data_IF_909681405800
#
_entry.id   IF_909681405800
#
_cell.length_a   1.000
_cell.length_b   1.000
_cell.length_c   1.000
_cell.angle_alpha   90.00
_cell.angle_beta   90.00
_cell.angle_gamma   90.00
#
_symmetry.space_group_name_H-M   'P 1'
#
loop_
_entity.id
_entity.type
_entity.pdbx_description
1 polymer ?
#
# COMPACT_ATOMS: atom_id res chain seq x y z
N UNK A 1 -28.76 31.64 66.56
CA UNK A 1 -27.40 31.59 66.50
C UNK A 1 -26.73 29.67 65.97
N UNK A 2 -28.69 29.27 65.11
CA UNK A 2 -28.60 29.00 63.15
C UNK A 2 -27.10 28.37 63.27
N UNK A 3 -27.36 27.35 62.92
CA UNK A 3 -27.24 26.18 61.72
C UNK A 3 -26.11 26.54 61.26
N UNK A 4 -24.63 26.13 61.15
CA UNK A 4 -23.56 26.30 60.49
C UNK A 4 -22.67 25.29 59.99
N UNK A 5 -23.25 24.22 60.79
CA UNK A 5 -22.08 23.25 60.85
C UNK A 5 -22.96 21.72 60.67
N UNK A 6 -24.01 21.57 60.03
CA UNK A 6 -24.17 20.46 59.35
C UNK A 6 -24.35 20.66 57.76
N UNK A 7 -24.29 22.16 57.16
CA UNK A 7 -23.96 22.37 55.68
C UNK A 7 -22.63 22.19 55.17
N UNK A 8 -21.57 22.27 56.33
CA UNK A 8 -20.22 21.81 55.32
C UNK A 8 -19.78 20.56 55.09
N UNK A 9 -20.33 19.08 55.80
CA UNK A 9 -20.26 18.11 55.45
C UNK A 9 -20.98 17.52 54.32
N UNK A 10 -22.09 18.03 54.55
CA UNK A 10 -22.82 17.56 53.06
C UNK A 10 -22.35 18.55 51.83
N UNK A 11 -22.03 19.64 51.39
CA UNK A 11 -20.89 19.86 50.87
C UNK A 11 -19.73 19.34 50.07
N UNK A 12 -19.30 18.79 51.08
CA UNK A 12 -17.68 18.41 50.40
C UNK A 12 -18.41 16.81 50.28
N UNK A 13 -19.23 16.22 50.86
CA UNK A 13 -19.59 14.79 50.38
C UNK A 13 -20.13 15.18 49.28
N UNK A 14 -21.24 16.05 48.80
CA UNK A 14 -21.47 16.44 47.44
C UNK A 14 -20.42 16.56 46.48
N UNK A 15 -19.60 17.29 46.50
CA UNK A 15 -18.70 17.51 45.56
C UNK A 15 -17.30 16.26 45.44
N UNK A 16 -17.14 15.51 46.60
CA UNK A 16 -16.70 14.71 46.13
C UNK A 16 -17.35 13.48 45.59
N UNK A 17 -18.77 12.95 45.72
CA UNK A 17 -19.71 12.70 45.18
C UNK A 17 -19.96 12.94 43.89
N UNK A 18 -19.98 14.03 43.44
CA UNK A 18 -19.92 14.33 41.84
C UNK A 18 -18.72 14.57 41.04
N UNK A 19 -17.43 14.63 41.89
CA UNK A 19 -16.12 14.59 41.05
C UNK A 19 -15.78 12.91 40.61
N UNK A 20 -16.39 12.52 41.82
CA UNK A 20 -16.36 10.54 41.30
C UNK A 20 -17.36 10.00 40.56
N UNK A 21 -17.93 10.69 40.36
CA UNK A 21 -19.30 10.22 39.19
C UNK A 21 -18.88 10.80 37.64
N UNK A 22 -18.42 12.09 37.59
CA UNK A 22 -17.76 12.64 36.45
C UNK A 22 -16.57 12.23 36.18
N UNK A 23 -15.76 11.24 37.20
CA UNK A 23 -14.70 10.43 36.85
C UNK A 23 -14.78 8.96 36.07
N UNK A 24 -16.58 8.40 36.64
CA UNK A 24 -16.48 6.84 36.42
C UNK A 24 -17.18 7.77 35.00
N UNK A 25 -18.08 8.68 34.37
CA UNK A 25 -18.43 8.56 32.81
C UNK A 25 -17.88 8.72 31.87
N UNK A 26 -16.37 9.22 32.58
CA UNK A 26 -15.20 10.28 31.47
C UNK A 26 -14.48 8.72 31.28
N UNK A 27 -14.34 7.68 31.98
CA UNK A 27 -13.61 6.40 32.15
C UNK A 27 -14.40 5.63 30.88
N UNK A 28 -15.84 5.59 31.91
CA UNK A 28 -17.08 4.40 30.71
C UNK A 28 -17.05 5.12 29.09
N UNK A 29 -16.76 6.43 29.10
CA UNK A 29 -16.95 7.62 27.83
C UNK A 29 -15.69 7.36 27.12
N UNK A 30 -14.48 7.13 27.59
CA UNK A 30 -13.21 6.59 26.76
C UNK A 30 -13.03 5.08 26.53
N UNK A 31 -13.94 4.13 27.24
CA UNK A 31 -14.05 2.71 27.15
C UNK A 31 -14.62 2.33 26.12
N UNK A 32 -16.22 2.77 25.92
CA UNK A 32 -16.25 2.71 25.29
C UNK A 32 -16.26 3.20 23.50
N UNK A 33 -15.78 4.34 23.41
CA UNK A 33 -15.21 4.73 22.42
C UNK A 33 -14.14 4.20 22.09
N UNK A 34 -13.25 3.71 22.89
CA UNK A 34 -11.74 2.61 22.69
C UNK A 34 -12.57 1.42 21.72
N UNK A 35 -13.53 0.79 22.36
CA UNK A 35 -14.28 -0.28 21.74
C UNK A 35 -14.66 -0.02 20.00
N UNK A 36 -15.48 1.15 20.17
CA UNK A 36 -16.29 1.47 18.89
C UNK A 36 -15.25 1.68 17.93
N UNK A 37 -13.98 2.63 18.22
CA UNK A 37 -12.81 2.62 17.38
C UNK A 37 -12.20 1.24 16.86
N UNK A 38 -11.84 0.23 17.89
CA UNK A 38 -11.42 -1.33 17.84
C UNK A 38 -12.68 -1.83 16.75
N UNK A 39 -13.77 -1.69 17.44
CA UNK A 39 -14.63 -2.47 16.02
C UNK A 39 -14.47 -2.17 14.73
N UNK A 40 -14.63 -0.85 15.01
CA UNK A 40 -14.82 0.28 13.58
C UNK A 40 -13.68 -0.46 12.21
N UNK A 41 -12.36 -0.18 13.36
CA UNK A 41 -11.11 -0.64 12.41
C UNK A 41 -11.29 -2.12 12.00
N UNK A 42 -11.59 -3.63 12.85
CA UNK A 42 -11.66 -4.72 12.79
C UNK A 42 -12.50 -4.93 12.03
N UNK A 43 -13.93 -4.23 11.84
CA UNK A 43 -14.81 -4.42 10.41
C UNK A 43 -14.43 -3.91 9.28
N UNK A 44 -13.29 -2.88 9.44
CA UNK A 44 -12.85 -2.56 8.28
C UNK A 44 -11.53 -3.35 7.57
N UNK A 45 -11.19 -3.93 8.21
CA UNK A 45 -10.10 -5.06 8.83
C UNK A 45 -11.00 -6.10 7.73
N UNK A 46 -11.90 -6.63 8.23
CA UNK A 46 -12.79 -7.86 8.15
C UNK A 46 -14.04 -7.72 6.39
N UNK A 47 -13.78 -6.30 6.53
CA UNK A 47 -14.52 -5.89 5.12
C UNK A 47 -13.64 -5.96 4.02
N UNK A 48 -12.34 -5.59 4.61
CA UNK A 48 -11.19 -5.53 3.47
C UNK A 48 -10.78 -7.49 3.52
N UNK A 49 -10.52 -7.90 3.96
CA UNK A 49 -10.47 -9.46 4.18
C UNK A 49 -11.32 -10.21 3.28
N UNK A 50 -12.76 -9.57 2.74
CA UNK A 50 -13.68 -10.22 1.95
C UNK A 50 -13.48 -9.58 0.21
N UNK A 51 -12.88 -8.65 -0.18
CA UNK A 51 -12.46 -7.69 -1.51
C UNK A 51 -12.14 -8.68 -2.35
N UNK A 52 -12.85 -9.05 -3.46
CA UNK A 52 -11.92 -9.40 -4.76
C UNK A 52 -10.77 -8.38 -4.83
N UNK A 53 -10.16 -7.73 -4.67
CA UNK A 53 -8.90 -6.96 -4.74
C UNK A 53 -7.74 -7.80 -3.46
N UNK A 54 -8.32 -7.86 -2.82
CA UNK A 54 -7.43 -8.72 -1.95
C UNK A 54 -7.29 -10.13 -1.74
N UNK A 55 -8.29 -10.86 -2.44
CA UNK A 55 -7.79 -12.29 -3.27
C UNK A 55 -7.09 -12.38 -4.51
N UNK A 56 -7.07 -11.28 -5.46
CA UNK A 56 -6.45 -10.50 -6.61
C UNK A 56 -5.17 -10.94 -6.09
N UNK A 57 -4.71 -9.88 -4.89
CA UNK A 57 -3.18 -9.81 -4.41
C UNK A 57 -2.74 -10.80 -3.90
N UNK A 58 -3.25 -11.56 -3.25
CA UNK A 58 -2.97 -12.85 -2.60
C UNK A 58 -2.35 -13.99 -4.32
N UNK A 59 -3.56 -14.05 -4.88
CA UNK A 59 -3.27 -14.90 -6.19
C UNK A 59 -1.85 -14.41 -6.55
N UNK A 60 -1.60 -13.09 -7.17
CA UNK A 60 -0.61 -12.59 -7.57
C UNK A 60 0.95 -12.91 -6.87
N UNK A 61 0.86 -12.74 -6.05
CA UNK A 61 1.70 -12.91 -4.82
C UNK A 61 1.98 -14.44 -4.69
N UNK A 62 0.93 -15.32 -4.75
CA UNK A 62 1.27 -16.94 -4.73
C UNK A 62 2.07 -17.50 -6.14
N UNK A 63 1.21 -16.50 -7.10
CA UNK A 63 2.28 -16.91 -8.10
C UNK A 63 3.54 -16.40 -8.48
N UNK A 64 4.29 -15.27 -7.93
CA UNK A 64 5.83 -14.87 -7.72
C UNK A 64 6.37 -15.75 -6.89
N UNK A 65 5.31 -16.66 -5.77
CA UNK A 65 6.15 -17.45 -4.68
C UNK A 65 6.54 -18.21 -5.67
N UNK A 66 5.89 -18.95 -6.66
CA UNK A 66 5.74 -20.19 -7.66
C UNK A 66 6.56 -19.96 -8.50
N UNK A 67 6.70 -18.72 -9.57
CA UNK A 67 7.54 -18.71 -10.41
C UNK A 67 8.32 -17.60 -10.42
N UNK A 68 8.79 -16.89 -9.34
CA UNK A 68 10.29 -16.05 -8.79
C UNK A 68 9.45 -14.67 -9.86
N UNK A 69 8.50 -14.27 -10.13
CA UNK A 69 8.17 -13.20 -10.68
C UNK A 69 6.33 -13.39 -10.98
N UNK A 70 5.84 -11.70 -10.79
CA UNK A 70 4.91 -11.69 -11.24
C UNK A 70 3.93 -12.07 -12.50
N UNK A 71 3.26 -12.56 -12.46
CA UNK A 71 2.55 -13.16 -14.10
C UNK A 71 2.84 -11.82 -15.19
N UNK A 72 3.53 -12.15 -16.29
CA UNK A 72 3.62 -11.22 -17.45
C UNK A 72 2.27 -10.70 -17.76
N UNK A 73 1.45 -9.42 -17.94
CA UNK A 73 0.22 -8.53 -18.73
C UNK A 73 -0.52 -9.59 -19.61
N UNK A 74 0.30 -10.24 -20.65
CA UNK A 74 -0.09 -11.14 -21.31
C UNK A 74 0.99 -12.11 -21.58
N UNK A 75 0.64 -13.15 -22.28
CA UNK A 75 1.84 -14.41 -23.19
C UNK A 75 1.61 -13.69 -24.64
N UNK A 76 2.12 -13.56 -25.56
CA UNK A 76 2.12 -13.87 -26.53
C UNK A 76 2.85 -14.64 -27.62
N UNK A 77 2.28 -14.76 -28.66
CA UNK A 77 2.92 -15.88 -29.70
C UNK A 77 4.28 -15.49 -30.63
N UNK A 78 4.95 -16.08 -31.34
CA UNK A 78 5.97 -15.79 -31.97
C UNK A 78 5.97 -14.33 -32.34
N UNK A 79 4.46 -13.92 -32.83
CA UNK A 79 4.99 -12.72 -33.48
C UNK A 79 5.01 -11.63 -32.91
N UNK A 80 4.77 -11.89 -31.31
CA UNK A 80 4.73 -10.59 -30.29
C UNK A 80 2.96 -10.74 -30.50
N UNK A 81 1.94 -11.05 -31.03
CA UNK A 81 0.72 -11.35 -30.54
C UNK A 81 0.03 -11.37 -29.29
N UNK A 82 -0.80 -10.50 -28.07
CA UNK A 82 -0.88 -11.16 -26.94
C UNK A 82 -2.18 -12.16 -27.30
N UNK A 83 -1.94 -13.35 -26.74
CA UNK A 83 -2.67 -14.52 -27.32
C UNK A 83 -3.36 -15.29 -26.02
N UNK A 84 -2.64 -15.05 -24.50
CA UNK A 84 -3.28 -15.37 -23.45
C UNK A 84 -3.24 -14.17 -22.37
N UNK A 85 -4.55 -13.78 -21.55
CA UNK A 85 -4.38 -12.64 -20.65
C UNK A 85 -3.55 -13.45 -19.21
N UNK A 86 -3.06 -12.28 -18.36
CA UNK A 86 -2.91 -12.73 -16.74
C UNK A 86 -3.70 -13.22 -16.05
N UNK A 87 -4.81 -13.05 -16.67
CA UNK A 87 -5.99 -13.97 -16.02
C UNK A 87 -6.41 -15.02 -16.25
N UNK A 88 -5.75 -15.62 -16.58
CA UNK A 88 -6.09 -16.92 -17.39
C UNK A 88 -4.50 -17.99 -16.92
N UNK A 89 -3.61 -17.30 -16.40
CA UNK A 89 -2.18 -17.91 -15.59
C UNK A 89 -2.58 -18.19 -14.45
N UNK A 90 -3.28 -16.80 -13.37
CA UNK A 90 -3.93 -17.07 -12.45
C UNK A 90 -4.57 -17.57 -12.18
N UNK A 91 -5.62 -18.71 -12.49
CA UNK A 91 -6.72 -19.23 -12.61
C UNK A 91 -6.93 -20.51 -11.54
N UNK A 92 -5.28 -21.17 -11.52
CA UNK A 92 -4.98 -22.18 -10.21
C UNK A 92 -5.02 -21.31 -8.80
N UNK A 93 -4.93 -20.02 -8.74
CA UNK A 93 -4.71 -19.04 -7.19
C UNK A 93 -5.76 -18.63 -7.25
N UNK A 94 -7.39 -18.76 -7.89
CA UNK A 94 -8.03 -18.44 -7.32
C UNK A 94 -9.67 -18.97 -8.29
N UNK A 95 -9.81 -19.81 -7.18
CA UNK A 95 -10.92 -20.84 -7.10
C UNK A 95 -11.35 -21.61 -8.29
N UNK A 96 -10.55 -21.10 -9.37
CA UNK A 96 -10.27 -21.08 -11.38
C UNK A 96 -9.55 -22.57 -11.60
N UNK A 97 -9.59 -23.34 -10.48
CA UNK A 97 -9.12 -24.96 -10.77
C UNK A 97 -9.47 -25.69 -12.33
N UNK A 98 -11.38 -25.67 -12.53
CA UNK A 98 -11.90 -26.10 -13.24
C UNK A 98 -11.86 -25.60 -14.53
N UNK A 99 -11.89 -24.00 -14.51
CA UNK A 99 -11.63 -23.23 -15.79
C UNK A 99 -10.00 -23.72 -15.99
N UNK A 100 -9.17 -23.46 -15.57
CA UNK A 100 -8.06 -23.49 -15.94
C UNK A 100 -7.84 -24.82 -16.94
N UNK A 101 -8.60 -25.67 -16.34
CA UNK A 101 -8.67 -27.68 -16.78
C UNK A 101 -9.12 -27.07 -18.36
N UNK A 102 -10.36 -26.51 -18.38
CA UNK A 102 -10.85 -26.14 -19.99
C UNK A 102 -10.23 -25.52 -20.65
N UNK A 103 -9.55 -24.21 -20.27
CA UNK A 103 -8.77 -23.00 -20.86
C UNK A 103 -7.72 -23.86 -21.83
N UNK A 104 -7.57 -23.92 -22.92
CA UNK A 104 -6.19 -24.09 -23.56
C UNK A 104 -5.02 -23.28 -23.87
N UNK A 105 -4.21 -23.05 -23.73
CA UNK A 105 -3.01 -22.53 -24.14
C UNK A 105 -2.23 -23.00 -25.42
N UNK A 106 -2.71 -23.93 -26.15
CA UNK A 106 -2.31 -23.90 -27.50
C UNK A 106 -2.81 -23.70 -28.69
N UNK A 107 -3.62 -22.48 -28.23
CA UNK A 107 -4.83 -21.58 -29.61
C UNK A 107 -5.32 -20.24 -28.40
N UNK A 108 -5.28 -19.60 -29.15
CA UNK A 108 -5.10 -18.15 -28.39
C UNK A 108 -6.51 -17.64 -27.90
N UNK A 109 -7.03 -16.86 -27.31
CA UNK A 109 -7.95 -16.70 -25.81
C UNK A 109 -9.42 -16.36 -26.55
N UNK A 110 -9.53 -15.80 -27.78
CA UNK A 110 -10.38 -15.68 -28.53
C UNK A 110 -10.91 -16.98 -29.51
N UNK A 111 -10.03 -18.13 -29.63
CA UNK A 111 -9.73 -19.78 -30.44
C UNK A 111 -11.13 -20.14 -30.14
N UNK A 112 -11.03 -21.19 -30.88
CA UNK A 112 -12.70 -21.59 -31.03
C UNK A 112 -13.17 -23.16 -29.71
N UNK A 113 -11.83 -23.14 -28.93
CA UNK A 113 -12.18 -23.62 -27.44
C UNK A 113 -12.28 -22.38 -26.66
N UNK A 114 -11.65 -21.73 -26.53
CA UNK A 114 -11.48 -20.56 -25.44
C UNK A 114 -12.75 -19.39 -25.43
N UNK A 115 -12.93 -19.22 -26.55
CA UNK A 115 -14.17 -18.22 -26.43
C UNK A 115 -15.52 -18.82 -26.08
N UNK A 116 -15.63 -19.92 -25.84
CA UNK A 116 -16.94 -20.80 -25.31
C UNK A 116 -16.89 -20.20 -23.12
N UNK A 117 -15.82 -20.40 -23.15
CA UNK A 117 -15.25 -19.61 -21.76
C UNK A 117 -15.83 -18.29 -21.53
N UNK A 118 -15.80 -17.57 -22.08
CA UNK A 118 -16.08 -16.17 -22.51
C UNK A 118 -16.99 -15.61 -21.07
N UNK A 119 -18.06 -16.42 -21.03
CA UNK A 119 -19.29 -16.34 -20.00
C UNK A 119 -19.79 -16.92 -18.80
N UNK A 120 -18.03 -17.34 -18.36
CA UNK A 120 -17.56 -18.09 -17.35
C UNK A 120 -17.06 -17.36 -16.61
N UNK A 121 -16.86 -15.76 -16.65
CA UNK A 121 -15.98 -15.43 -15.77
C UNK A 121 -16.00 -15.17 -14.29
N UNK A 122 -14.84 -15.37 -13.42
CA UNK A 122 -14.92 -15.75 -12.41
C UNK A 122 -14.59 -14.57 -11.55
N UNK A 123 -15.70 -14.76 -10.21
CA UNK A 123 -16.46 -13.10 -9.42
C UNK A 123 -15.44 -12.38 -9.16
N UNK A 124 -14.17 -12.85 -8.64
CA UNK A 124 -12.89 -11.80 -8.59
C UNK A 124 -12.40 -11.52 -9.58
N UNK A 125 -13.23 -11.02 -10.61
CA UNK A 125 -12.47 -9.93 -11.54
C UNK A 125 -13.58 -9.07 -11.80
N UNK A 126 -14.23 -9.48 -10.96
CA UNK A 126 -16.13 -8.06 -11.50
C UNK A 126 -15.53 -7.13 -10.01
N UNK A 127 -16.26 -6.11 -10.24
CA UNK A 127 -15.83 -4.99 -9.26
C UNK A 127 -17.54 -5.13 -8.63
N UNK A 128 -17.70 -5.41 -7.51
CA UNK A 128 -19.29 -5.18 -6.96
C UNK A 128 -19.73 -4.36 -6.99
N UNK A 129 -19.86 -2.82 -7.30
CA UNK A 129 -20.00 -1.66 -7.52
C UNK A 129 -20.27 -1.35 -9.07
N UNK A 130 -20.28 -2.61 -9.81
CA UNK A 130 -20.65 -2.40 -11.14
C UNK A 130 -21.94 -3.19 -11.42
N UNK A 131 -22.49 -3.29 -12.54
CA UNK A 131 -23.88 -4.27 -12.84
C UNK A 131 -23.26 -5.46 -13.05
N UNK A 132 -24.02 -6.29 -12.56
CA UNK A 132 -23.67 -8.09 -12.24
C UNK A 132 -23.39 -8.72 -14.10
N UNK A 133 -22.12 -8.86 -14.81
CA UNK A 133 -21.58 -9.20 -15.43
C UNK A 133 -20.84 -10.90 -15.68
N UNK A 134 -20.67 -11.15 -16.45
CA UNK A 134 -20.15 -12.79 -16.70
C UNK A 134 -18.99 -12.66 -17.39
N UNK A 135 -18.62 -11.57 -18.25
CA UNK A 135 -18.09 -11.36 -19.36
C UNK A 135 -16.67 -10.45 -18.75
N UNK A 136 -17.22 -9.42 -18.66
CA UNK A 136 -16.61 -8.03 -18.09
C UNK A 136 -15.53 -7.88 -17.12
N UNK A 137 -14.67 -7.67 -17.32
CA UNK A 137 -13.49 -7.98 -15.95
C UNK A 137 -13.56 -5.70 -15.46
N UNK A 138 -13.61 -5.69 -14.22
CA UNK A 138 -13.74 -3.98 -13.36
C UNK A 138 -12.25 -4.08 -13.31
N UNK A 139 -10.97 -5.34 -12.71
CA UNK A 139 -9.80 -5.35 -12.05
C UNK A 139 -9.03 -5.54 -13.00
N UNK A 140 -7.96 -4.66 -13.38
CA UNK A 140 -7.12 -4.35 -14.31
C UNK A 140 -6.01 -4.30 -14.25
N UNK A 141 -4.85 -4.78 -14.81
CA UNK A 141 -3.46 -4.22 -14.47
C UNK A 141 -3.24 -2.47 -15.16
N UNK A 142 -1.83 -2.41 -15.09
CA UNK A 142 -1.56 -0.94 -15.50
C UNK A 142 -0.03 -1.71 -16.75
N UNK A 143 -0.47 -1.63 -17.98
CA UNK A 143 0.07 -2.37 -19.45
C UNK A 143 1.16 -0.92 -19.77
N UNK A 144 2.79 -1.49 -19.40
CA UNK A 144 3.74 -0.15 -20.34
C UNK A 144 4.74 -0.52 -19.80
N UNK A 145 6.32 0.25 -20.09
CA UNK A 145 7.38 0.61 -19.58
C UNK A 145 7.27 1.08 -18.41
N UNK A 146 7.91 0.64 -17.90
CA UNK A 146 8.60 0.60 -16.24
C UNK A 146 7.23 0.56 -15.46
N UNK A 147 6.10 0.24 -15.77
CA UNK A 147 4.83 -0.33 -14.78
C UNK A 147 5.29 -1.99 -14.03
N UNK A 148 4.49 -2.22 -12.86
CA UNK A 148 4.51 -3.75 -12.31
C UNK A 148 4.45 -4.60 -13.96
N UNK A 149 4.06 -4.20 -14.50
CA UNK A 149 3.19 -5.26 -15.92
C UNK A 149 4.02 -4.81 -17.03
N UNK A 150 5.01 -4.99 -18.12
CA UNK A 150 5.56 -3.94 -18.78
C UNK A 150 5.34 -5.02 -20.35
N UNK A 151 4.20 -5.88 -20.02
CA UNK A 151 3.66 -6.57 -21.73
C UNK A 151 4.12 -8.24 -21.27
N UNK A 152 5.00 -8.55 -22.24
CA UNK A 152 4.78 -10.06 -22.44
C UNK A 152 6.10 -10.62 -21.18
N UNK A 153 7.16 -9.74 -21.03
CA UNK A 153 7.79 -9.81 -19.44
C UNK A 153 7.10 -10.12 -18.37
N UNK A 154 7.83 -10.82 -17.36
CA UNK A 154 7.40 -10.23 -16.13
C UNK A 154 8.26 -9.84 -15.26
N UNK A 155 7.93 -9.21 -14.45
CA UNK A 155 8.59 -8.15 -13.55
C UNK A 155 9.05 -8.79 -11.54
N UNK A 156 9.77 -8.84 -11.16
CA UNK A 156 10.07 -9.76 -10.20
C UNK A 156 10.38 -8.13 -9.10
N UNK A 157 10.06 -8.66 -7.99
CA UNK A 157 9.81 -7.77 -6.79
C UNK A 157 11.33 -6.93 -6.37
N UNK A 158 12.33 -7.18 -6.72
CA UNK A 158 13.51 -7.19 -6.30
C UNK A 158 13.81 -5.72 -7.46
N UNK A 159 12.51 -5.62 -8.34
CA UNK A 159 12.68 -4.55 -9.31
C UNK A 159 12.21 -3.22 -9.26
N UNK A 160 11.10 -3.39 -7.77
CA UNK A 160 10.40 -2.55 -7.46
C UNK A 160 11.26 -1.33 -6.64
N UNK A 161 12.07 -0.65 -7.32
CA UNK A 161 12.98 0.95 -6.46
C UNK A 161 12.27 1.37 -5.84
N UNK A 162 11.08 1.79 -6.79
CA UNK A 162 10.21 2.69 -5.95
C UNK A 162 9.66 2.32 -4.53
N UNK A 163 9.37 1.29 -4.49
CA UNK A 163 8.71 0.44 -3.71
C UNK A 163 7.54 -0.21 -3.50
N UNK A 164 7.55 -1.49 -3.06
CA UNK A 164 6.32 -2.19 -3.15
C UNK A 164 5.00 -1.67 -2.74
N UNK A 165 5.21 -0.92 -1.68
CA UNK A 165 3.89 -0.36 -0.78
C UNK A 165 3.62 1.11 -1.50
N UNK A 166 4.18 1.51 -2.55
CA UNK A 166 3.86 2.59 -3.52
C UNK A 166 4.22 2.38 -4.87
N UNK A 167 3.73 1.07 -5.34
CA UNK A 167 3.36 0.62 -6.41
C UNK A 167 2.27 0.25 -7.18
N UNK A 168 1.09 0.40 -7.31
CA UNK A 168 -0.25 -0.42 -7.90
C UNK A 168 0.22 -1.35 -8.67
N UNK A 169 -0.42 -2.72 -8.61
CA UNK A 169 -0.56 -3.63 -9.12
C UNK A 169 -1.83 -3.74 -9.93
N UNK A 170 -3.01 -3.94 -9.49
CA UNK A 170 -4.10 -4.07 -9.66
C UNK A 170 -5.09 -2.54 -9.47
N UNK A 171 -5.93 -2.26 -10.70
CA UNK A 171 -6.53 -1.19 -10.44
C UNK A 171 -7.85 -1.43 -10.68
N UNK A 172 -9.25 -0.65 -10.19
CA UNK A 172 -10.58 -0.91 -10.72
C UNK A 172 -10.60 0.45 -11.87
N UNK A 173 -11.63 -0.57 -12.89
CA UNK A 173 -12.07 0.87 -13.71
C UNK A 173 -13.83 0.41 -13.89
N UNK A 174 -14.60 0.83 -14.53
CA UNK A 174 -15.44 1.78 -14.33
C UNK A 174 -16.41 1.49 -15.78
N UNK A 175 -17.76 0.75 -15.87
CA UNK A 175 -18.49 0.76 -17.55
C UNK A 175 -16.96 -0.26 -17.74
N UNK A 176 -16.59 -1.17 -17.88
CA UNK A 176 -15.67 -1.80 -18.27
C UNK A 176 -16.12 -2.69 -20.19
N UNK A 177 -15.29 -2.59 -21.05
CA UNK A 177 -15.39 -3.63 -22.20
C UNK A 177 -14.66 -4.60 -22.06
N UNK A 178 -13.96 -4.86 -21.32
CA UNK A 178 -12.61 -5.88 -21.45
C UNK A 178 -12.74 -7.44 -20.81
N UNK A 179 -12.99 -7.78 -21.83
CA UNK A 179 -13.26 -9.51 -21.58
C UNK A 179 -12.55 -10.07 -21.01
N UNK A 180 -12.95 -10.91 -19.83
CA UNK A 180 -11.62 -11.47 -18.66
C UNK A 180 -10.88 -12.11 -19.34
N UNK A 181 -10.93 -12.90 -20.70
CA UNK A 181 -10.18 -13.43 -21.30
C UNK A 181 -9.38 -12.78 -21.97
N UNK A 182 -9.91 -11.34 -22.52
CA UNK A 182 -8.73 -10.55 -23.83
C UNK A 182 -7.42 -10.22 -22.69
N UNK A 183 -6.73 -10.61 -23.40
CA UNK A 183 -5.28 -9.61 -23.00
C UNK A 183 -5.29 -8.12 -23.36
N UNK A 184 -6.30 -7.23 -22.60
CA UNK A 184 -6.09 -6.21 -22.58
C UNK A 184 -6.22 -5.83 -21.45
N UNK A 185 -5.84 -4.44 -21.18
CA UNK A 185 -5.76 -3.76 -19.58
C UNK A 185 -5.73 -2.17 -19.92
N UNK A 186 -5.48 -1.53 -18.94
CA UNK A 186 -5.17 -0.25 -18.86
C UNK A 186 -3.28 0.28 -19.09
N UNK A 187 -3.42 0.99 -20.42
CA UNK A 187 -2.25 0.90 -21.41
C UNK A 187 -1.54 2.54 -20.96
N UNK A 188 -0.52 2.89 -19.78
CA UNK A 188 0.11 3.82 -19.01
C UNK A 188 0.11 4.60 -20.30
N UNK A 189 0.49 4.50 -21.85
CA UNK A 189 0.87 5.52 -22.55
C UNK A 189 -0.25 6.36 -23.01
N UNK A 190 -1.77 5.64 -23.08
CA UNK A 190 -2.64 5.75 -23.68
C UNK A 190 -3.99 6.77 -22.42
N UNK A 191 -3.56 5.93 -21.07
CA UNK A 191 -4.30 6.39 -19.90
C UNK A 191 -4.44 8.11 -19.34
N UNK A 192 -5.55 8.19 -18.94
CA UNK A 192 -5.38 9.47 -17.89
C UNK A 192 -4.96 9.06 -17.03
N UNK A 193 -4.12 9.95 -16.43
CA UNK A 193 -3.82 9.94 -14.72
C UNK A 193 -4.88 10.83 -13.79
N UNK A 194 -6.00 11.46 -14.13
CA UNK A 194 -6.67 11.93 -13.46
C UNK A 194 -7.62 10.55 -13.75
N UNK A 195 -7.85 10.58 -12.04
CA UNK A 195 -9.24 9.58 -11.92
C UNK A 195 -10.88 9.81 -12.64
N UNK A 196 -11.43 9.18 -12.91
CA UNK A 196 -12.94 9.17 -13.49
C UNK A 196 -12.53 10.08 -14.31
N UNK A 197 -11.78 9.89 -15.70
CA UNK A 197 -11.63 10.58 -16.91
C UNK A 197 -12.82 10.53 -18.03
N UNK A 198 -13.31 11.50 -18.28
CA UNK A 198 -14.39 11.18 -19.22
C UNK A 198 -14.26 10.28 -20.50
N UNK A 199 -13.31 10.74 -21.15
CA UNK A 199 -12.80 10.49 -22.59
C UNK A 199 -12.05 9.35 -22.75
N UNK A 200 -11.47 9.16 -21.79
CA UNK A 200 -9.73 8.46 -21.83
C UNK A 200 -9.77 7.34 -21.03
N UNK A 201 -9.19 6.06 -21.27
CA UNK A 201 -9.27 5.15 -19.84
C UNK A 201 -8.56 5.90 -18.92
N UNK A 202 -8.98 5.09 -17.74
CA UNK A 202 -8.49 5.92 -16.54
C UNK A 202 -8.70 4.96 -15.64
N UNK A 203 -8.41 4.64 -14.53
CA UNK A 203 -8.30 4.47 -13.27
C UNK A 203 -9.68 4.61 -12.73
N UNK A 204 -10.47 4.14 -12.45
CA UNK A 204 -12.08 4.78 -12.49
C UNK A 204 -13.12 4.17 -11.22
N UNK A 205 -14.63 4.37 -11.30
CA UNK A 205 -15.42 3.46 -10.49
C UNK A 205 -16.26 4.98 -10.40
N UNK A 206 -17.27 4.16 -10.60
CA UNK A 206 -18.78 4.69 -10.44
C UNK A 206 -19.09 5.24 -8.79
N UNK A 207 -18.36 4.75 -7.95
CA UNK A 207 -18.39 4.85 -6.44
C UNK A 207 -18.25 6.35 -6.19
N UNK A 208 -18.84 6.66 -4.94
CA UNK A 208 -18.88 8.40 -4.96
C UNK A 208 -17.62 8.75 -4.30
N UNK A 209 -16.66 7.17 -3.55
CA UNK A 209 -15.38 7.55 -2.89
C UNK A 209 -14.06 7.64 -3.88
N UNK A 210 -14.74 7.24 -5.28
CA UNK A 210 -13.39 6.85 -6.13
C UNK A 210 -13.12 5.57 -6.17
N UNK A 211 -12.14 5.08 -7.24
CA UNK A 211 -11.68 3.51 -7.57
C UNK A 211 -10.86 2.92 -6.80
N UNK A 212 -10.70 1.89 -6.47
CA UNK A 212 -9.84 1.30 -5.38
C UNK A 212 -8.68 0.78 -6.00
N UNK A 213 -7.53 0.51 -5.86
CA UNK A 213 -6.19 -0.40 -6.11
C UNK A 213 -5.66 -1.28 -4.78
N UNK A 214 -4.76 -1.85 -5.65
CA UNK A 214 -3.72 -2.99 -4.60
C UNK A 214 -2.62 -2.55 -5.09
N UNK A 215 -1.49 -2.12 -3.59
CA UNK A 215 -0.11 -2.22 -3.55
C UNK A 215 0.80 -3.56 -4.04
N UNK A 216 1.82 -3.39 -4.64
CA UNK A 216 3.02 -4.87 -4.53
C UNK A 216 3.17 -5.36 -3.28
N UNK A 217 3.08 -4.72 -2.14
CA UNK A 217 3.44 -5.31 -0.62
C UNK A 217 1.83 -5.40 0.10
N UNK A 218 0.92 -5.12 -0.35
CA UNK A 218 0.16 -5.34 0.03
C UNK A 218 -1.37 -6.09 -0.25
N UNK A 219 -1.72 -6.65 1.19
CA UNK A 219 -3.32 -7.80 0.50
C UNK A 219 -4.29 -6.40 1.05
N UNK A 220 -4.12 -5.17 1.09
CA UNK A 220 -5.13 -4.18 1.58
C UNK A 220 -5.40 -3.32 0.22
N UNK A 221 -7.01 -3.67 -0.55
CA UNK A 221 -7.31 -2.09 -1.38
C UNK A 221 -7.25 -0.71 -0.58
N UNK A 222 -6.94 -0.18 -1.26
CA UNK A 222 -6.67 1.44 -1.04
C UNK A 222 -7.86 1.90 -2.35
N UNK A 223 -8.26 3.07 -1.69
CA UNK A 223 -9.29 3.99 -2.56
C UNK A 223 -8.40 4.83 -2.56
N UNK A 224 -8.71 5.56 -4.68
CA UNK A 224 -7.68 6.92 -4.84
C UNK A 224 -9.07 7.53 -4.39
N UNK A 225 -8.60 8.92 -3.51
CA UNK A 225 -9.34 10.11 -3.48
C UNK A 225 -9.07 11.02 -4.28
N UNK A 226 -10.21 12.25 -4.85
CA UNK A 226 -10.34 12.51 -6.07
C UNK A 226 -9.38 13.98 -6.26
N UNK A 227 -8.85 14.15 -4.46
CA UNK A 227 -7.48 15.50 -4.95
C UNK A 227 -6.41 14.74 -5.28
N UNK A 228 -6.10 13.55 -5.53
CA UNK A 228 -4.56 12.92 -6.00
C UNK A 228 -4.19 13.72 -7.27
N UNK A 229 -3.41 13.87 -7.17
CA UNK A 229 -2.54 14.66 -8.27
C UNK A 229 -2.31 13.46 -9.31
N UNK A 230 -2.19 13.98 -10.63
CA UNK A 230 -1.95 13.80 -11.86
C UNK A 230 -0.63 12.55 -11.51
N UNK A 231 0.58 13.48 -11.39
CA UNK A 231 1.78 13.51 -10.61
C UNK A 231 2.22 12.39 -10.15
N UNK A 232 1.36 12.41 -9.00
CA UNK A 232 0.74 11.33 -7.83
C UNK A 232 0.65 10.00 -8.25
N UNK A 233 -0.20 9.85 -9.21
CA UNK A 233 -0.91 8.77 -9.55
C UNK A 233 -0.21 8.27 -11.19
N UNK A 234 0.53 9.28 -11.21
CA UNK A 234 1.63 8.67 -12.32
C UNK A 234 2.91 8.05 -11.63
N UNK A 235 3.55 8.51 -10.67
CA UNK A 235 4.51 8.23 -9.81
C UNK A 235 4.09 6.53 -9.01
N UNK A 236 2.43 6.29 -8.71
CA UNK A 236 1.90 4.78 -8.07
C UNK A 236 1.80 4.20 -9.53
N UNK A 237 1.94 4.26 -10.16
CA UNK A 237 1.98 2.98 -11.40
C UNK A 237 3.49 2.86 -12.10
N UNK A 238 4.28 3.01 -11.57
CA UNK A 238 5.69 3.30 -12.39
C UNK A 238 6.65 2.37 -10.98
N UNK A 239 7.08 1.04 -11.36
CA UNK A 239 8.36 0.64 -10.65
C UNK A 239 9.53 1.27 -9.83
N UNK A 240 9.93 2.33 -11.06
CA UNK A 240 11.09 2.59 -11.06
C UNK A 240 11.00 3.85 -11.62
N UNK A 241 9.89 4.96 -11.48
CA UNK A 241 9.93 6.09 -12.03
C UNK A 241 10.86 7.31 -11.51
N UNK A 242 11.05 6.73 -10.07
CA UNK A 242 12.20 7.70 -9.26
C UNK A 242 11.26 9.42 -8.71
N UNK A 243 10.54 9.02 -9.48
CA UNK A 243 9.81 10.68 -8.88
C UNK A 243 9.39 10.74 -7.28
N UNK A 244 9.27 12.11 -6.44
CA UNK A 244 8.92 12.59 -5.01
C UNK A 244 7.46 12.16 -5.19
N UNK A 245 7.16 11.62 -3.70
CA UNK A 245 5.47 11.38 -3.43
C UNK A 245 5.43 11.89 -2.27
N UNK A 246 4.21 12.80 -2.53
CA UNK A 246 3.85 13.54 -0.75
C UNK A 246 2.37 12.83 -0.75
N UNK A 247 1.70 11.78 -0.25
CA UNK A 247 0.98 11.22 -0.21
C UNK A 247 0.62 11.23 1.47
N UNK A 248 -0.98 11.17 1.63
CA UNK A 248 -1.56 10.56 2.59
C UNK A 248 -2.37 9.78 2.69
N UNK A 249 -2.61 8.51 3.79
CA UNK A 249 -4.28 7.93 3.86
C UNK A 249 -4.60 9.16 5.47
N UNK A 250 -5.72 9.28 5.43
CA UNK A 250 -6.66 10.29 6.53
C UNK A 250 -7.24 8.34 6.77
N UNK A 251 -7.58 8.06 8.08
CA UNK A 251 -8.48 6.86 9.06
C UNK A 251 -9.35 6.15 7.99
N UNK A 252 -9.16 5.67 7.13
CA UNK A 252 -9.70 4.83 6.15
C UNK A 252 -10.53 6.17 5.25
N UNK A 253 -10.23 7.25 4.73
CA UNK A 253 -10.84 7.86 4.16
C UNK A 253 -10.15 8.33 2.59
N UNK A 254 -8.84 6.78 2.32
CA UNK A 254 -8.25 6.77 1.44
C UNK A 254 -6.99 7.45 0.98
N UNK A 255 -6.33 7.67 -0.26
CA UNK A 255 -5.19 8.15 -0.90
C UNK A 255 -5.52 9.62 -1.45
N UNK A 256 -5.00 10.75 -0.87
CA UNK A 256 -4.64 11.79 -1.35
C UNK A 256 -3.06 12.42 -1.12
N UNK A 257 -3.27 13.70 -2.00
CA UNK A 257 -1.89 14.34 -1.93
C UNK A 257 -2.07 15.71 -1.05
N UNK A 258 -0.86 16.00 -0.42
CA UNK A 258 -0.46 16.86 0.83
C UNK A 258 -0.56 18.29 0.41
N UNK A 259 -0.85 18.46 -0.93
CA UNK A 259 -0.10 19.46 -1.47
C UNK A 259 0.03 19.36 -3.13
N UNK A 260 0.20 20.31 -3.25
CA UNK A 260 0.65 20.68 -5.42
C UNK A 260 2.33 20.45 -5.18
N UNK A 261 3.02 19.93 -5.69
CA UNK A 261 4.41 19.55 -5.23
C UNK A 261 4.59 18.79 -4.53
N UNK A 262 6.46 18.17 -4.47
CA UNK A 262 6.92 17.58 -3.63
C UNK A 262 6.70 18.05 -2.19
N UNK A 263 6.64 16.78 -1.29
CA UNK A 263 6.60 17.17 0.26
C UNK A 263 7.28 18.29 0.99
N UNK A 264 7.29 19.11 2.06
CA UNK A 264 8.29 19.66 2.41
C UNK A 264 8.10 19.80 4.02
N UNK A 265 9.14 20.24 4.98
CA UNK A 265 8.74 20.06 6.39
C UNK A 265 7.67 21.52 6.27
N UNK A 266 7.67 22.49 5.50
CA UNK A 266 6.90 23.51 6.03
C UNK A 266 5.01 22.63 5.70
N UNK A 267 4.84 21.99 4.72
CA UNK A 267 3.24 21.41 4.51
C UNK A 267 3.46 20.71 5.80
N UNK A 268 4.72 19.63 6.04
CA UNK A 268 4.45 19.00 7.23
C UNK A 268 4.51 19.12 8.42
N UNK A 269 4.77 20.67 8.63
CA UNK A 269 4.56 21.18 9.73
C UNK A 269 2.72 21.71 10.15
N UNK A 270 1.95 21.71 8.68
CA UNK A 270 0.54 22.05 8.74
C UNK A 270 -0.08 20.57 9.08
N UNK A 271 0.28 19.72 9.21
CA UNK A 271 -0.37 17.89 9.16
C UNK A 271 -0.62 18.35 11.01
N UNK A 272 -1.43 18.61 11.35
CA UNK A 272 -1.56 18.52 12.96
C UNK A 272 -2.94 18.86 13.46
N UNK A 273 -3.21 17.96 14.15
CA UNK A 273 -4.88 17.78 15.11
C UNK A 273 -5.81 18.11 14.91
N UNK A 274 -6.11 16.65 14.64
CA UNK A 274 -7.93 16.36 14.39
C UNK A 274 -7.82 15.66 13.42
N UNK A 275 -6.94 15.16 12.41
CA UNK A 275 -7.26 13.93 11.57
C UNK A 275 -6.69 12.28 12.52
N UNK A 276 -6.97 11.70 12.25
CA UNK A 276 -6.61 10.16 12.83
C UNK A 276 -5.81 9.98 10.94
N UNK A 277 -4.26 10.15 11.12
CA UNK A 277 -3.62 9.77 9.68
C UNK A 277 -2.83 8.22 10.40
N UNK A 278 -3.49 7.52 9.54
CA UNK A 278 -3.14 5.97 9.04
C UNK A 278 -1.84 5.67 8.17
N UNK A 279 -1.84 6.80 7.12
CA UNK A 279 -0.48 6.19 6.06
C UNK A 279 0.19 7.36 5.63
N UNK A 280 1.67 7.72 5.80
CA UNK A 280 2.39 9.23 4.67
C UNK A 280 3.24 8.33 4.24
N UNK A 281 2.95 8.51 2.82
CA UNK A 281 4.29 8.17 1.76
C UNK A 281 4.62 9.59 1.61
N UNK A 282 6.19 9.93 1.94
CA UNK A 282 7.10 11.03 1.69
C UNK A 282 8.31 10.80 0.72
N UNK A 283 8.54 9.54 0.06
CA UNK A 283 9.41 9.05 -0.79
C UNK A 283 10.21 9.98 -1.60
N UNK A 284 11.60 10.10 -1.77
CA UNK A 284 12.59 11.21 -2.49
C UNK A 284 11.78 12.41 -2.58
N UNK A 285 10.87 12.76 -1.39
CA UNK A 285 10.82 14.54 -1.35
C UNK A 285 11.87 15.10 -0.15
N UNK A 286 11.86 16.35 -0.23
CA UNK A 286 13.23 17.37 0.33
C UNK A 286 12.74 17.18 1.58
N UNK A 287 12.98 16.69 2.37
CA UNK A 287 12.23 16.76 3.80
C UNK A 287 13.46 16.35 4.19
N UNK A 288 13.45 16.86 5.95
CA UNK A 288 14.65 16.89 6.64
C UNK A 288 14.05 16.37 8.05
N UNK A 289 15.06 16.11 8.62
CA UNK A 289 14.85 15.60 10.34
C UNK A 289 13.38 16.44 11.16
N UNK A 290 13.79 17.62 10.93
CA UNK A 290 12.82 18.59 11.67
C UNK A 290 11.14 18.07 10.90
N UNK A 291 11.40 17.95 9.54
CA UNK A 291 10.10 17.63 9.03
C UNK A 291 9.32 16.32 9.68
N UNK A 292 10.15 15.76 10.17
CA UNK A 292 9.37 14.49 11.18
C UNK A 292 9.07 14.78 12.98
N UNK A 293 9.09 15.47 13.09
CA UNK A 293 8.56 16.09 14.58
C UNK A 293 6.89 16.21 14.47
N UNK A 294 6.11 16.73 13.69
CA UNK A 294 4.74 16.37 13.69
C UNK A 294 4.22 15.33 13.72
N UNK A 295 4.66 14.51 12.91
CA UNK A 295 4.68 13.22 12.54
C UNK A 295 4.76 12.06 13.71
N UNK A 296 5.71 12.47 14.47
CA UNK A 296 5.92 11.81 15.87
C UNK A 296 4.80 11.90 17.17
N UNK A 297 3.79 13.22 16.66
CA UNK A 297 3.01 13.11 17.60
C UNK A 297 1.15 12.15 17.46
N UNK A 298 1.44 11.72 15.69
CA UNK A 298 -0.06 11.12 15.53
C UNK A 298 0.30 9.58 16.06
N UNK A 299 -0.45 9.23 17.27
CA UNK A 299 -0.89 8.03 17.16
C UNK A 299 -1.09 6.87 16.56
N UNK A 300 -1.85 6.96 15.73
CA UNK A 300 -2.82 6.55 14.65
C UNK A 300 -1.95 6.10 13.48
N UNK A 301 -0.72 6.68 13.06
CA UNK A 301 0.03 6.68 11.84
C UNK A 301 0.51 5.29 12.05
N UNK A 302 0.51 4.69 10.80
CA UNK A 302 0.93 2.75 10.93
C UNK A 302 1.55 2.65 9.76
N UNK A 303 1.38 3.22 8.46
CA UNK A 303 2.19 3.24 7.54
C UNK A 303 3.07 4.39 7.56
N UNK A 304 4.28 4.33 7.01
CA UNK A 304 5.25 5.41 6.90
C UNK A 304 6.71 5.26 6.29
N UNK A 305 6.46 5.70 4.68
CA UNK A 305 7.96 5.72 3.96
C UNK A 305 8.47 7.17 3.60
N UNK A 306 9.75 7.29 4.25
CA UNK A 306 10.67 8.00 4.23
C UNK A 306 12.09 7.60 3.29
N UNK A 307 11.36 6.98 2.40
CA UNK A 307 12.64 5.82 1.07
C UNK A 307 13.45 6.96 0.68
N UNK A 308 14.72 7.02 0.18
CA UNK A 308 15.31 7.94 -0.47
C UNK A 308 15.42 9.94 -0.27
N UNK A 309 14.76 9.53 1.40
CA UNK A 309 15.35 10.96 1.71
C UNK A 309 16.72 11.21 2.30
N UNK A 310 16.47 12.72 3.21
CA UNK A 310 17.85 12.91 3.59
C UNK A 310 17.96 13.11 5.02
N UNK A 311 16.48 12.02 5.90
CA UNK A 311 16.50 11.66 7.48
C UNK A 311 17.57 11.07 7.87
N UNK A 312 18.11 11.14 8.43
CA UNK A 312 19.32 10.87 9.51
C UNK A 312 18.84 10.30 11.26
N UNK A 313 19.77 10.04 11.38
CA UNK A 313 19.97 9.24 13.34
C UNK A 313 19.02 10.50 13.95
N UNK A 314 19.19 11.37 14.13
CA UNK A 314 18.70 12.57 14.71
C UNK A 314 16.51 12.68 14.61
N UNK A 315 16.89 12.38 12.67
CA UNK A 315 14.80 12.45 12.40
C UNK A 315 13.99 11.14 13.38
N UNK A 316 14.99 10.31 13.19
CA UNK A 316 14.29 8.64 14.09
C UNK A 316 13.94 9.09 15.42
N UNK A 317 14.37 9.95 16.37
CA UNK A 317 13.90 10.53 17.49
C UNK A 317 12.79 10.90 17.87
N UNK A 318 11.92 11.67 16.69
CA UNK A 318 10.61 12.01 16.83
C UNK A 318 9.76 11.09 16.10
N UNK A 319 10.35 9.74 15.62
CA UNK A 319 9.01 9.15 15.27
C UNK A 319 9.31 7.45 16.34
N UNK A 320 10.47 7.48 16.91
CA UNK A 320 10.98 6.82 17.78
C UNK A 320 9.63 6.11 18.92
N UNK A 321 9.33 4.80 19.64
CA UNK A 321 8.52 5.02 20.66
C UNK A 321 6.76 4.82 19.77
N UNK A 322 6.75 4.60 18.78
CA UNK A 322 5.28 4.24 18.01
C UNK A 322 5.50 3.09 17.70
N UNK A 323 3.92 3.15 16.93
CA UNK A 323 3.88 1.20 16.60
C UNK A 323 3.42 1.60 14.91
N UNK A 324 4.22 0.78 13.92
CA UNK A 324 4.10 0.78 12.97
C UNK A 324 3.41 -0.85 12.14
N UNK A 325 2.60 -0.79 11.03
CA UNK A 325 2.54 -1.70 10.08
C UNK A 325 3.91 -1.84 9.39
N UNK A 326 3.59 -0.91 9.28
CA UNK A 326 4.68 -0.97 7.72
C UNK A 326 5.97 0.24 7.63
N UNK A 327 6.97 0.23 7.89
CA UNK A 327 8.03 1.52 8.17
C UNK A 327 8.85 1.39 7.09
N UNK A 328 9.14 1.98 6.17
CA UNK A 328 10.25 1.82 4.90
C UNK A 328 11.37 3.17 5.28
N UNK A 329 12.52 2.79 5.19
CA UNK A 329 13.74 3.75 5.93
C UNK A 329 14.97 4.01 4.20
N UNK A 330 14.13 2.91 3.25
CA UNK A 330 15.44 2.72 2.07
C UNK A 330 15.74 3.73 1.81
N UNK A 331 17.12 3.85 1.28
CA UNK A 331 18.03 4.75 0.95
C UNK A 331 18.14 6.13 2.17
N UNK A 332 17.38 6.16 2.86
CA UNK A 332 18.08 7.46 3.70
C UNK A 332 19.43 7.16 4.24
N UNK A 333 19.84 8.58 5.12
CA UNK A 333 21.20 8.53 6.00
C UNK A 333 20.93 7.99 7.05
N UNK A 334 20.82 7.36 7.17
CA UNK A 334 20.58 6.75 8.89
C UNK A 334 22.15 5.54 8.97
N UNK A 335 22.51 5.23 10.43
CA UNK A 335 23.81 4.65 10.19
C UNK A 335 23.80 3.95 11.38
N UNK A 336 24.53 2.91 12.11
CA UNK A 336 24.49 2.00 13.53
C UNK A 336 23.93 2.14 14.37
N UNK A 337 24.24 4.17 14.42
CA UNK A 337 23.72 5.05 15.14
C UNK A 337 22.39 5.42 15.81
N UNK A 338 21.24 4.75 14.82
CA UNK A 338 19.99 4.88 14.71
C UNK A 338 19.70 3.55 15.38
N UNK A 339 20.59 2.26 15.87
CA UNK A 339 19.76 1.16 16.28
C UNK A 339 19.31 1.12 17.80
N UNK A 340 19.70 2.21 18.50
CA UNK A 340 19.08 2.39 19.74
C UNK A 340 17.57 2.55 20.02
N UNK A 341 17.54 3.99 18.60
CA UNK A 341 16.36 4.05 18.54
C UNK A 341 15.08 3.29 17.43
N UNK A 342 15.26 2.23 16.76
CA UNK A 342 14.89 1.28 16.16
C UNK A 342 13.82 0.14 16.93
N UNK A 343 14.74 -0.03 17.96
CA UNK A 343 14.59 -0.54 18.79
C UNK A 343 13.71 -0.30 19.91
N UNK A 344 13.47 1.13 20.10
CA UNK A 344 12.20 1.45 20.97
C UNK A 344 10.86 1.53 19.95
N UNK A 345 11.26 1.44 18.62
CA UNK A 345 9.99 0.76 17.56
C UNK A 345 8.53 -0.03 18.38
N UNK A 346 7.58 0.15 19.16
CA UNK A 346 7.44 -0.83 19.95
C UNK A 346 7.10 -2.38 19.00
N UNK A 347 6.03 -1.79 17.85
CA UNK A 347 5.82 -2.82 17.16
C UNK A 347 6.38 -2.25 15.56
N UNK A 348 6.68 -3.31 15.11
CA UNK A 348 6.36 -2.65 13.21
C UNK A 348 6.51 -4.72 12.72
N UNK A 349 5.75 -3.87 11.39
CA UNK A 349 5.72 -5.38 10.55
C UNK A 349 6.46 -5.97 9.78
N UNK A 350 6.71 -4.82 8.67
CA UNK A 350 7.35 -4.53 8.04
C UNK A 350 8.43 -3.05 8.40
N UNK A 351 9.57 -3.35 8.04
CA UNK A 351 10.98 -2.74 8.50
C UNK A 351 11.75 -2.76 7.34
N UNK A 352 11.98 -2.21 6.75
CA UNK A 352 13.00 -2.03 5.57
C UNK A 352 13.67 -0.85 5.48
N UNK A 353 15.31 -1.05 6.13
CA UNK A 353 16.69 -0.11 6.02
C UNK A 353 17.94 -1.14 4.87
N UNK A 354 17.26 -1.28 3.87
CA UNK A 354 18.15 -1.32 2.75
C UNK A 354 18.56 -0.28 1.98
N UNK A 355 19.76 -0.23 1.41
CA UNK A 355 20.22 1.04 0.86
C UNK A 355 20.93 2.25 2.20
N UNK A 356 20.96 1.57 3.45
CA UNK A 356 21.46 2.78 4.53
C UNK A 356 22.79 2.16 4.69
N UNK A 357 23.13 3.02 5.33
CA UNK A 357 24.87 3.19 6.50
C UNK A 357 24.95 2.23 7.75
N UNK A 358 23.88 0.94 7.42
CA UNK A 358 23.61 0.17 8.75
C UNK A 358 24.12 -1.08 8.54
N UNK A 359 25.34 -1.14 9.30
CA UNK A 359 25.91 -2.76 8.78
C UNK A 359 25.86 -3.89 9.11
N UNK A 360 25.96 -5.01 8.05
CA UNK A 360 25.72 -5.96 8.48
C UNK A 360 25.83 -6.71 9.76
N UNK A 361 26.69 -6.25 10.32
CA UNK A 361 27.41 -6.48 11.96
C UNK A 361 25.86 -6.16 12.83
N UNK A 362 26.11 -4.65 12.57
CA UNK A 362 24.51 -4.07 13.84
C UNK A 362 23.54 -4.68 13.08
N UNK A 363 22.98 -4.87 11.62
CA UNK A 363 21.80 -5.08 11.86
C UNK A 363 21.62 -6.55 12.10
N UNK A 364 22.27 -7.65 13.01
CA UNK A 364 21.86 -8.49 13.47
C UNK A 364 21.44 -7.75 14.99
N UNK A 365 21.82 -7.11 15.81
CA UNK A 365 20.82 -6.24 16.42
C UNK A 365 19.62 -5.50 16.80
N UNK A 366 18.66 -5.63 15.20
CA UNK A 366 17.52 -5.69 14.92
C UNK A 366 16.55 -6.58 14.79
N UNK A 367 16.90 -7.87 14.84
CA UNK A 367 16.46 -9.46 14.91
C UNK A 367 15.46 -9.49 16.58
N UNK A 368 15.59 -8.52 16.95
CA UNK A 368 14.84 -8.17 18.28
C UNK A 368 13.72 -7.35 18.14
N UNK A 369 13.71 -6.48 17.23
CA UNK A 369 12.39 -5.68 16.73
C UNK A 369 11.66 -6.50 16.62
N UNK A 370 10.31 -6.47 16.66
CA UNK A 370 9.22 -6.85 16.61
C UNK A 370 8.81 -7.23 15.06
N UNK A 371 9.74 -7.11 14.36
CA UNK A 371 9.51 -7.11 12.75
C UNK A 371 9.39 -8.67 12.18
N UNK A 372 8.16 -9.14 11.45
CA UNK A 372 7.85 -10.40 10.95
C UNK A 372 8.36 -10.46 9.19
N UNK A 373 8.89 -9.28 8.62
CA UNK A 373 10.06 -9.32 7.75
C UNK A 373 10.93 -7.97 7.82
N UNK A 374 11.95 -7.83 7.63
CA UNK A 374 13.05 -7.60 7.86
C UNK A 374 13.68 -7.08 6.30
N UNK A 375 14.18 -6.61 5.59
CA UNK A 375 14.64 -6.22 4.11
C UNK A 375 15.84 -5.86 4.81
N UNK A 376 17.04 -6.58 4.41
CA UNK A 376 18.40 -6.33 4.58
C UNK A 376 19.19 -5.06 3.69
N UNK A 377 20.38 -4.50 4.22
CA UNK A 377 21.78 -3.91 3.71
C UNK A 377 21.84 -4.37 2.65
N UNK A 378 22.68 -3.52 1.65
CA UNK A 378 22.78 -4.05 0.46
C UNK A 378 24.20 -4.81 1.39
N UNK A 379 24.66 -5.43 0.95
CA UNK A 379 25.75 -6.50 1.38
C UNK A 379 26.95 -5.62 0.40
N UNK A 380 28.24 -5.10 0.61
CA UNK A 380 29.25 -4.30 0.05
C UNK A 380 29.69 -5.48 -0.97
N UNK A 381 29.27 -6.20 -2.02
CA UNK A 381 30.07 -7.34 -2.84
C UNK A 381 30.77 -6.29 -3.49
N UNK A 382 31.16 -5.22 -3.67
CA UNK A 382 32.14 -4.24 -4.08
C UNK A 382 33.57 -4.43 -3.57
N UNK A 383 34.13 -6.04 -3.69
CA UNK A 383 35.37 -6.04 -3.39
C UNK A 383 36.16 -6.87 -4.57
N UNK A 384 36.47 -5.94 -5.33
CA UNK A 384 37.60 -6.27 -6.44
C UNK A 384 37.24 -6.47 -7.64
N UNK A 385 37.36 -5.59 -8.66
CA UNK A 385 37.16 -5.71 -10.13
C UNK A 385 38.99 -5.64 -10.56
N UNK A 386 40.03 -6.80 -10.04
CA UNK A 386 40.61 -7.00 -10.49
C UNK A 386 41.22 -8.20 -10.38
N UNK A 387 40.41 -9.50 -11.33
CA UNK A 387 41.55 -10.87 -11.56
C UNK A 387 41.00 -11.43 -12.65
N UNK A 388 41.61 -10.80 -14.29
CA UNK A 388 41.88 -11.48 -15.48
C UNK A 388 41.85 -12.87 -15.12
N UNK A 389 40.81 -13.43 -15.93
CA UNK A 389 40.72 -15.22 -16.18
C UNK A 389 40.89 -15.39 -17.63
N UNK A 390 41.85 -15.12 -18.13
CA UNK A 390 41.92 -15.71 -19.14
C UNK A 390 41.53 -17.34 -19.27
N UNK A 391 40.84 -17.06 -20.52
CA UNK A 391 40.03 -18.39 -21.13
C UNK A 391 40.86 -18.53 -22.81
N UNK A 392 41.85 -18.96 -23.14
CA UNK A 392 42.33 -19.72 -24.29
C UNK A 392 41.20 -21.02 -24.64
#
# INVERSE_FOLDING_TARGET
>A
MNDNRTGFSLRRFNLVASTLLGLLIVVGLASWLYVAIKGAREAAIASASQSPLNQLSVALHNYHETYGCLPPAYVADADGTPIHSWRALILPYVDGAELYKQYRFDEPWNGPHNIRLADRMPSIFHCPSEPESTKFANYVVIVGPQTAFPGATCTRFEQFEDGLNETILVAEIADSDIGWLEPRDLDVDTMSFDVNHNHQPSISSNRNKGPYVVFADTIHAYWLGRSLSTDALRALTTVNGGEAMSLVELDGAGLFSLSEGPASDANLSQLGRGESLTGVWLSRSPITDRGLAPLGRIESLSHLSLAGTQITDDGLKHIANMTYYSLDLRDTCITDAAIPQLRTVQTVHRLDVSGTDITDENFTNLEHVTARHLARPRSDDRLNPSEDVDFD
#
